data_IF_433476495281
#
_entry.id   IF_433476495281
#
_cell.length_a   1.000
_cell.length_b   1.000
_cell.length_c   1.000
_cell.angle_alpha   90.00
_cell.angle_beta   90.00
_cell.angle_gamma   90.00
#
_symmetry.space_group_name_H-M   'P 1'
#
loop_
_entity.id
_entity.type
_entity.pdbx_description
1 polymer ?
#
# COMPACT_ATOMS: atom_id res chain seq x y z
N UNK A 1 -21.38 -2.04 14.04
CA UNK A 1 -20.53 -2.50 12.23
C UNK A 1 -20.34 -3.80 12.50
N UNK A 2 -19.79 -4.41 11.18
CA UNK A 2 -19.35 -5.75 10.66
C UNK A 2 -18.37 -5.14 9.50
N UNK A 3 -16.77 -5.35 9.95
CA UNK A 3 -15.43 -5.13 9.26
C UNK A 3 -15.39 -6.54 8.56
N UNK A 4 -15.50 -6.96 7.10
CA UNK A 4 -15.14 -8.02 6.48
C UNK A 4 -13.89 -7.80 5.58
N UNK A 5 -12.82 -8.87 6.32
CA UNK A 5 -11.37 -8.25 5.81
C UNK A 5 -10.64 -9.79 5.33
N UNK A 6 -10.02 -10.11 4.47
CA UNK A 6 -8.60 -11.64 3.78
C UNK A 6 -8.82 -11.90 5.51
N UNK A 7 -7.32 -11.17 6.20
CA UNK A 7 -6.63 -11.54 7.03
C UNK A 7 -6.98 -10.04 8.38
N UNK A 8 -6.40 -11.29 9.19
CA UNK A 8 -6.52 -10.43 10.64
C UNK A 8 -6.11 -9.43 10.58
N UNK A 9 -5.82 -8.28 11.45
CA UNK A 9 -5.66 -7.02 10.82
C UNK A 9 -4.40 -6.83 11.54
N UNK A 10 -3.70 -7.56 12.63
CA UNK A 10 -2.43 -7.42 13.34
C UNK A 10 -1.51 -7.97 12.45
N UNK A 11 -2.11 -8.61 11.13
CA UNK A 11 -1.11 -9.08 10.34
C UNK A 11 0.22 -8.16 9.78
N UNK A 12 1.14 -8.51 9.09
CA UNK A 12 2.24 -7.61 8.33
C UNK A 12 1.47 -7.28 6.72
N UNK A 13 0.87 -6.24 6.72
CA UNK A 13 0.58 -5.69 5.14
C UNK A 13 -0.02 -4.24 4.94
N UNK A 14 -0.19 -4.08 3.78
CA UNK A 14 -0.99 -2.25 3.60
C UNK A 14 -2.48 -2.35 3.47
N UNK A 15 -2.82 -3.56 3.14
CA UNK A 15 -4.40 -3.54 3.43
C UNK A 15 -4.54 -4.18 5.21
N UNK A 16 -3.67 -4.51 5.33
CA UNK A 16 -4.45 -5.09 7.10
C UNK A 16 -3.37 -3.76 7.93
N UNK A 17 -2.51 -2.81 7.78
CA UNK A 17 -2.66 -2.03 8.08
C UNK A 17 -3.94 -0.98 8.15
N UNK A 18 -4.35 -0.43 6.48
CA UNK A 18 -5.33 -0.11 6.39
C UNK A 18 -6.68 -0.20 7.46
N UNK A 19 -7.03 -1.82 7.49
CA UNK A 19 -7.82 -2.10 8.64
C UNK A 19 -7.40 -1.70 9.94
N UNK A 20 -6.42 -1.57 10.44
CA UNK A 20 -6.69 -1.37 11.89
C UNK A 20 -6.41 0.59 11.66
N UNK A 21 -6.06 0.86 10.58
CA UNK A 21 -6.71 2.47 10.87
C UNK A 21 -8.16 2.98 10.82
N UNK A 22 -8.34 2.44 9.91
CA UNK A 22 -10.19 1.90 10.29
C UNK A 22 -11.02 2.18 11.25
N UNK A 23 -10.67 0.64 12.01
CA UNK A 23 -11.02 0.38 13.35
C UNK A 23 -10.48 1.17 14.57
N UNK A 24 -9.75 2.06 14.29
CA UNK A 24 -9.56 3.38 15.19
C UNK A 24 -9.94 4.30 14.77
N UNK A 25 -10.62 4.39 14.21
CA UNK A 25 -11.09 5.71 13.52
C UNK A 25 -12.56 5.18 13.39
N UNK A 26 -13.37 4.15 13.92
CA UNK A 26 -14.86 3.74 13.79
C UNK A 26 -15.10 3.28 15.71
N UNK A 27 -14.16 3.25 16.31
CA UNK A 27 -14.26 3.16 17.84
C UNK A 27 -13.87 4.52 18.16
N UNK A 28 -12.77 5.31 17.79
CA UNK A 28 -12.90 6.62 18.59
C UNK A 28 -14.21 7.15 17.91
N UNK A 29 -14.86 7.23 17.02
CA UNK A 29 -16.52 7.70 16.88
C UNK A 29 -17.80 7.42 17.97
N UNK A 30 -17.00 6.16 18.18
CA UNK A 30 -17.86 5.36 19.32
C UNK A 30 -18.71 4.53 18.79
N UNK A 31 -18.28 3.49 17.25
CA UNK A 31 -19.01 2.53 17.05
C UNK A 31 -18.59 0.95 17.56
N UNK A 32 -19.17 0.29 17.93
CA UNK A 32 -19.09 -1.08 18.24
C UNK A 32 -18.60 -1.52 16.87
N UNK A 33 -17.55 -1.99 16.72
CA UNK A 33 -16.74 -2.81 15.58
C UNK A 33 -16.52 -4.43 15.96
N UNK A 34 -17.04 -5.51 14.42
CA UNK A 34 -16.77 -6.93 14.52
C UNK A 34 -16.45 -6.66 13.37
N UNK A 35 -14.87 -7.52 14.00
CA UNK A 35 -14.16 -8.02 12.02
C UNK A 35 -13.64 -9.27 12.49
N UNK A 36 -14.56 -9.64 10.84
CA UNK A 36 -14.56 -11.35 10.58
C UNK A 36 -13.45 -11.33 9.01
N UNK A 37 -12.78 -12.44 9.34
CA UNK A 37 -11.34 -12.65 8.64
C UNK A 37 -11.13 -14.28 9.12
N UNK A 38 -10.10 -14.43 7.83
CA UNK A 38 -9.53 -15.96 7.42
C UNK A 38 -9.42 -16.84 8.84
N UNK A 39 -9.05 -15.86 10.02
CA UNK A 39 -8.13 -16.44 10.91
C UNK A 39 -9.36 -16.95 11.96
N UNK A 40 -11.19 -16.04 11.93
CA UNK A 40 -11.81 -16.62 12.81
C UNK A 40 -13.31 -17.55 11.98
N UNK A 41 -13.23 -17.07 11.36
CA UNK A 41 -14.26 -17.66 10.13
C UNK A 41 -13.83 -18.84 9.29
N UNK A 42 -13.19 -19.27 8.95
CA UNK A 42 -12.15 -20.31 8.14
C UNK A 42 -12.02 -21.56 9.16
N UNK A 43 -12.32 -22.61 9.02
CA UNK A 43 -11.96 -23.80 9.89
C UNK A 43 -10.67 -23.97 9.63
N UNK A 44 -10.20 -24.52 10.80
CA UNK A 44 -8.64 -24.49 10.99
C UNK A 44 -8.35 -25.66 10.10
N UNK A 45 -8.77 -27.25 9.75
CA UNK A 45 -8.12 -27.55 8.92
C UNK A 45 -8.24 -27.55 7.35
N UNK A 46 -8.86 -26.09 7.25
CA UNK A 46 -8.75 -25.39 5.66
C UNK A 46 -7.63 -24.86 5.19
N UNK A 47 -7.27 -24.09 6.67
CA UNK A 47 -6.09 -22.90 7.13
C UNK A 47 -4.72 -23.77 6.74
N UNK A 48 -4.89 -25.28 6.55
CA UNK A 48 -3.69 -25.70 6.23
C UNK A 48 -2.64 -25.28 4.98
N UNK A 49 -1.34 -24.49 5.21
CA UNK A 49 -0.69 -24.63 4.05
C UNK A 49 -0.60 -25.33 2.82
N UNK A 50 -0.47 -26.62 3.55
CA UNK A 50 -0.65 -27.77 2.53
C UNK A 50 -1.57 -28.32 1.81
N UNK A 51 -2.63 -27.93 2.54
CA UNK A 51 -4.06 -27.82 1.14
C UNK A 51 -4.27 -27.47 -0.25
N UNK A 52 -3.99 -28.04 -1.33
CA UNK A 52 -4.10 -27.78 -2.70
C UNK A 52 -5.38 -27.00 -2.68
N UNK A 53 -6.39 -27.47 -2.09
CA UNK A 53 -7.80 -26.42 -2.50
C UNK A 53 -7.92 -25.13 -1.61
N UNK A 54 -7.26 -24.92 -0.38
CA UNK A 54 -7.10 -23.80 -0.26
C UNK A 54 -6.06 -22.77 -0.68
N UNK A 55 -5.07 -23.09 -1.73
CA UNK A 55 -3.83 -22.41 -2.05
C UNK A 55 -4.61 -21.61 -3.38
N UNK A 56 -5.22 -23.00 -4.47
CA UNK A 56 -6.31 -22.24 -5.24
C UNK A 56 -7.41 -21.32 -5.14
N UNK A 57 -8.35 -22.05 -4.44
CA UNK A 57 -9.63 -21.33 -4.50
C UNK A 57 -9.83 -20.49 -3.25
N UNK A 58 -8.52 -19.91 -2.43
CA UNK A 58 -8.49 -19.07 -0.80
C UNK A 58 -9.28 -17.91 -1.16
N UNK A 59 -9.52 -17.59 -2.44
CA UNK A 59 -10.02 -16.08 -2.22
C UNK A 59 -11.74 -16.32 -2.10
N UNK A 60 -12.20 -17.61 -2.93
CA UNK A 60 -13.75 -18.50 -2.73
C UNK A 60 -14.05 -18.62 -1.22
N UNK A 61 -12.93 -19.47 -0.53
CA UNK A 61 -13.39 -20.13 0.53
C UNK A 61 -13.39 -19.02 1.66
N UNK A 62 -12.26 -18.19 1.78
CA UNK A 62 -12.41 -16.82 2.37
C UNK A 62 -13.51 -16.36 2.37
N UNK A 63 -14.03 -15.67 1.28
CA UNK A 63 -14.79 -14.89 1.52
C UNK A 63 -16.77 -15.25 1.85
N UNK A 64 -16.60 -16.90 1.63
CA UNK A 64 -17.90 -17.74 1.79
C UNK A 64 -17.73 -17.40 3.13
N UNK A 65 -16.65 -18.17 3.68
CA UNK A 65 -16.68 -18.45 5.61
C UNK A 65 -16.97 -17.27 6.13
N UNK A 66 -16.58 -15.91 5.36
CA UNK A 66 -16.50 -14.77 6.18
C UNK A 66 -17.86 -14.31 6.28
N UNK A 67 -18.05 -14.24 4.92
CA UNK A 67 -19.96 -13.71 4.72
C UNK A 67 -20.92 -14.63 5.51
N UNK A 68 -20.74 -15.94 5.50
CA UNK A 68 -21.31 -17.06 6.32
C UNK A 68 -21.45 -16.78 7.61
N UNK A 69 -20.61 -16.10 8.22
CA UNK A 69 -19.89 -16.41 9.39
C UNK A 69 -21.07 -14.39 9.59
N UNK A 70 -20.20 -13.75 9.25
CA UNK A 70 -20.87 -12.58 9.42
C UNK A 70 -22.78 -11.80 9.17
N UNK A 71 -23.13 -13.13 8.27
CA UNK A 71 -24.84 -13.27 7.95
C UNK A 71 -25.65 -13.90 9.22
N UNK A 72 -24.81 -15.00 10.22
CA UNK A 72 -25.51 -15.85 10.96
C UNK A 72 -25.38 -14.84 12.57
N UNK A 73 -24.49 -13.84 12.91
CA UNK A 73 -24.35 -12.74 13.87
C UNK A 73 -25.07 -11.35 12.91
N UNK A 74 -25.68 -11.25 12.06
CA UNK A 74 -26.33 -10.45 12.09
C UNK A 74 -27.38 -10.01 12.63
N UNK A 75 -27.75 -9.08 13.22
CA UNK A 75 -28.84 -8.42 14.24
C UNK A 75 -29.27 -6.92 13.20
N UNK A 76 -30.19 -6.67 13.35
CA UNK A 76 -31.15 -5.65 13.13
C UNK A 76 -30.36 -4.27 13.53
N UNK A 77 -29.55 -4.07 14.71
CA UNK A 77 -29.25 -3.47 15.46
C UNK A 77 -27.66 -3.33 14.30
N UNK A 78 -26.78 -3.85 13.26
CA UNK A 78 -25.93 -3.15 12.64
C UNK A 78 -26.05 -2.40 11.33
N UNK A 79 -25.83 -1.18 11.59
CA UNK A 79 -25.88 -0.16 10.94
C UNK A 79 -25.15 -0.37 9.38
N UNK A 80 -23.74 -1.06 9.63
CA UNK A 80 -22.97 -0.94 8.10
C UNK A 80 -22.09 -1.97 8.36
N UNK A 81 -21.76 -2.74 6.86
CA UNK A 81 -21.15 -3.86 6.62
C UNK A 81 -20.32 -3.26 5.52
N UNK A 82 -18.82 -3.10 5.93
CA UNK A 82 -17.88 -2.71 5.15
C UNK A 82 -16.80 -4.24 4.89
N UNK A 83 -16.75 -4.12 3.76
CA UNK A 83 -15.99 -5.46 3.18
C UNK A 83 -14.79 -4.80 2.41
N UNK A 84 -13.46 -5.51 2.40
CA UNK A 84 -12.19 -4.79 1.87
C UNK A 84 -12.48 -6.43 0.65
N UNK A 85 -11.03 -6.38 -0.45
CA UNK A 85 -10.89 -7.04 -1.30
C UNK A 85 -11.72 -8.20 -1.60
N UNK A 86 -11.75 -9.10 -1.88
CA UNK A 86 -12.66 -10.37 -2.68
C UNK A 86 -13.50 -10.56 -1.26
N UNK A 87 -13.52 -10.42 -0.01
CA UNK A 87 -14.16 -11.10 1.21
C UNK A 87 -15.56 -10.99 0.90
N UNK A 88 -16.29 -9.53 0.01
CA UNK A 88 -17.53 -8.98 -0.38
C UNK A 88 -18.13 -9.97 -1.25
N UNK A 89 -17.72 -10.83 -1.93
CA UNK A 89 -18.52 -11.42 -2.95
C UNK A 89 -19.78 -12.08 -2.29
N UNK A 90 -19.86 -12.34 -1.32
CA UNK A 90 -20.85 -13.72 -0.35
C UNK A 90 -21.23 -12.57 0.77
N UNK A 91 -21.79 -11.83 0.37
CA UNK A 91 -22.12 -10.59 1.87
C UNK A 91 -23.45 -11.07 2.30
N UNK A 92 -23.44 -10.72 4.03
CA UNK A 92 -24.02 -10.72 4.43
C UNK A 92 -25.57 -10.18 4.09
N UNK A 93 -27.19 -10.71 4.69
CA UNK A 93 -27.88 -10.18 4.32
C UNK A 93 -28.62 -8.89 4.23
N UNK A 94 -29.38 -8.85 3.24
CA UNK A 94 -29.49 -6.98 3.32
C UNK A 94 -30.88 -6.69 4.08
N UNK A 95 -30.48 -5.79 5.37
CA UNK A 95 -31.59 -5.95 6.16
C UNK A 95 -32.03 -4.15 5.72
N UNK A 96 -33.00 -3.40 6.01
CA UNK A 96 -33.26 -2.72 5.56
C UNK A 96 -32.93 -1.58 6.22
N UNK A 97 -32.25 -0.25 6.43
CA UNK A 97 -31.44 0.32 6.74
C UNK A 97 -29.60 0.11 6.84
N UNK A 98 -29.45 -1.09 6.53
CA UNK A 98 -27.89 -1.23 6.43
C UNK A 98 -26.98 -1.29 5.39
N UNK A 99 -26.16 -0.07 5.98
CA UNK A 99 -25.01 0.31 4.91
C UNK A 99 -24.16 -0.27 4.05
N UNK A 100 -24.30 -0.85 3.09
CA UNK A 100 -23.04 -1.66 2.29
C UNK A 100 -22.05 -0.96 1.75
N UNK A 101 -20.79 -1.27 2.33
CA UNK A 101 -19.34 -0.31 1.48
C UNK A 101 -18.58 -1.16 1.25
N UNK A 102 -17.78 -1.16 0.15
CA UNK A 102 -16.43 -2.30 -0.18
C UNK A 102 -15.66 -1.36 -0.64
N UNK A 103 -14.55 -1.35 0.32
CA UNK A 103 -12.94 -0.79 -0.45
C UNK A 103 -12.33 -1.65 -1.25
N UNK A 104 -11.96 -1.34 -2.12
CA UNK A 104 -10.83 -1.44 -3.33
C UNK A 104 -9.49 -1.21 -3.06
N UNK A 105 -8.53 -2.24 -3.11
CA UNK A 105 -7.20 -2.24 -2.72
C UNK A 105 -6.31 -2.31 -3.47
N UNK A 106 -6.77 -1.78 -4.73
CA UNK A 106 -6.22 -1.74 -5.87
C UNK A 106 -6.89 -3.29 -6.82
N UNK A 107 -6.28 -3.99 -8.23
CA UNK A 107 -7.30 -4.66 -9.11
C UNK A 107 -6.35 -5.55 -9.02
N UNK A 108 -6.92 -6.81 -9.13
CA UNK A 108 -6.55 -8.21 -9.12
C UNK A 108 -5.66 -8.46 -10.88
N UNK A 109 -6.60 -7.95 -11.55
CA UNK A 109 -6.20 -7.90 -13.02
C UNK A 109 -5.55 -6.27 -13.47
N UNK A 110 -5.34 -4.88 -12.98
CA UNK A 110 -4.01 -4.65 -12.67
C UNK A 110 -2.84 -4.48 -12.69
N UNK A 111 -3.06 -5.34 -11.25
CA UNK A 111 -1.88 -6.41 -11.15
C UNK A 111 -1.38 -7.22 -11.93
N UNK A 112 -2.09 -8.11 -12.52
CA UNK A 112 -1.93 -9.22 -13.54
C UNK A 112 -1.18 -8.80 -14.85
N UNK A 113 -1.69 -7.47 -15.03
CA UNK A 113 -1.09 -6.93 -16.42
C UNK A 113 -0.33 -6.35 -16.25
N UNK A 114 0.44 -5.74 -14.70
CA UNK A 114 1.80 -5.04 -14.65
C UNK A 114 2.74 -6.02 -14.91
N UNK A 115 1.95 -7.09 -13.71
CA UNK A 115 3.47 -8.44 -13.50
C UNK A 115 3.53 -9.47 -14.55
N UNK A 116 2.91 -9.42 -16.01
CA UNK A 116 2.43 -10.13 -17.19
C UNK A 116 3.75 -11.05 -17.16
N UNK A 117 4.88 -10.39 -17.13
CA UNK A 117 6.35 -10.82 -17.76
C UNK A 117 7.25 -11.62 -16.35
N UNK A 118 6.65 -11.85 -15.67
CA UNK A 118 6.85 -12.39 -14.03
C UNK A 118 6.05 -13.53 -13.93
N UNK A 119 4.90 -13.84 -14.75
CA UNK A 119 4.13 -14.69 -13.76
C UNK A 119 3.65 -15.90 -14.77
N UNK A 120 3.20 -16.74 -14.86
CA UNK A 120 2.83 -17.80 -15.95
C UNK A 120 1.46 -17.92 -16.34
N UNK A 121 1.21 -18.74 -17.51
CA UNK A 121 0.20 -17.91 -18.58
C UNK A 121 -1.36 -18.21 -17.42
N UNK A 122 -0.96 -19.55 -16.88
CA UNK A 122 -2.25 -19.65 -15.93
C UNK A 122 -2.79 -19.07 -15.05
N UNK A 123 -1.35 -18.62 -14.34
CA UNK A 123 -1.37 -17.46 -13.14
C UNK A 123 -1.83 -16.26 -13.76
N UNK A 124 -1.61 -15.62 -14.76
CA UNK A 124 -2.29 -14.44 -15.20
C UNK A 124 -3.53 -14.90 -15.23
N UNK A 125 -3.87 -16.01 -15.87
CA UNK A 125 -5.84 -16.01 -16.56
C UNK A 125 -6.57 -16.13 -14.95
N UNK A 126 -5.91 -16.96 -14.08
CA UNK A 126 -6.71 -16.83 -13.04
C UNK A 126 -6.91 -15.88 -12.20
N UNK A 127 -5.79 -14.30 -11.98
CA UNK A 127 -5.84 -13.26 -11.56
C UNK A 127 -6.99 -12.35 -12.51
N UNK A 128 -6.62 -12.66 -13.75
CA UNK A 128 -7.49 -11.73 -14.57
C UNK A 128 -9.26 -12.01 -14.88
N UNK A 129 -9.67 -13.39 -14.64
CA UNK A 129 -10.65 -13.41 -14.61
C UNK A 129 -11.47 -14.20 -13.62
N UNK A 130 -10.76 -15.24 -12.65
CA UNK A 130 -10.88 -15.77 -11.37
C UNK A 130 -11.02 -14.67 -10.21
N UNK A 131 -10.13 -14.50 -10.43
CA UNK A 131 -9.92 -13.72 -8.80
C UNK A 131 -10.61 -12.21 -9.47
N UNK A 132 -10.59 -11.41 -9.86
CA UNK A 132 -10.76 -10.35 -10.52
C UNK A 132 -11.93 -10.12 -11.40
N UNK A 133 -12.68 -10.61 -12.02
CA UNK A 133 -13.72 -11.02 -12.92
C UNK A 133 -15.24 -11.30 -12.10
N UNK A 134 -14.83 -12.39 -11.64
CA UNK A 134 -15.58 -12.98 -10.39
C UNK A 134 -15.57 -12.12 -9.39
N UNK A 135 -14.35 -12.51 -8.82
CA UNK A 135 -14.69 -12.47 -7.17
C UNK A 135 -14.29 -10.58 -6.54
N UNK A 136 -13.28 -9.70 -7.35
CA UNK A 136 -13.58 -8.74 -7.29
C UNK A 136 -15.02 -7.64 -7.62
N UNK A 137 -15.62 -8.04 -8.86
CA UNK A 137 -16.51 -7.62 -9.53
C UNK A 137 -17.70 -7.80 -8.58
N UNK A 138 -18.13 -8.57 -8.26
CA UNK A 138 -19.06 -9.42 -7.31
C UNK A 138 -18.94 -8.51 -6.01
N UNK A 139 -17.73 -8.49 -5.13
CA UNK A 139 -17.41 -7.90 -3.72
C UNK A 139 -18.06 -6.47 -3.80
N UNK A 140 -18.06 -5.85 -4.67
CA UNK A 140 -18.54 -4.39 -4.88
C UNK A 140 -20.08 -4.06 -5.42
N UNK A 141 -20.77 -4.83 -5.78
CA UNK A 141 -21.86 -5.19 -6.64
C UNK A 141 -22.91 -4.55 -5.49
N UNK A 142 -23.57 -3.64 -6.29
CA UNK A 142 -25.41 -2.84 -5.39
C UNK A 142 -24.48 -2.50 -3.93
N UNK A 143 -23.22 -1.91 -3.82
CA UNK A 143 -22.87 -1.51 -2.68
C UNK A 143 -21.71 0.23 -3.03
N UNK A 144 -21.96 0.76 -1.89
CA UNK A 144 -21.07 1.99 -1.64
C UNK A 144 -19.29 1.37 -2.51
N UNK A 145 -18.83 2.28 -3.36
CA UNK A 145 -17.46 1.23 -3.46
C UNK A 145 -16.87 2.94 -3.23
N UNK A 146 -15.76 2.16 -2.44
CA UNK A 146 -14.64 3.28 -2.29
C UNK A 146 -13.15 2.43 -2.86
N UNK A 147 -12.23 3.48 -3.14
CA UNK A 147 -11.15 3.03 -3.28
C UNK A 147 -9.59 3.70 -2.96
N UNK A 148 -8.62 3.06 -2.71
CA UNK A 148 -7.60 3.86 -1.98
C UNK A 148 -6.79 4.64 -3.15
N UNK A 149 -7.05 5.03 -4.14
CA UNK A 149 -6.09 6.08 -5.15
C UNK A 149 -7.23 6.01 -6.52
N UNK A 150 -7.02 7.10 -7.25
CA UNK A 150 -7.87 7.23 -8.58
C UNK A 150 -7.12 6.38 -9.55
N UNK A 151 -6.18 5.85 -9.21
CA UNK A 151 -5.99 4.72 -10.61
C UNK A 151 -6.71 3.29 -9.84
N UNK A 152 -6.88 2.92 -8.61
CA UNK A 152 -7.11 1.94 -8.61
C UNK A 152 -9.50 1.96 -8.98
N UNK A 153 -9.59 3.72 -8.77
CA UNK A 153 -11.12 3.96 -9.17
C UNK A 153 -10.98 3.60 -10.51
N UNK A 154 -9.95 4.47 -11.48
CA UNK A 154 -10.29 4.22 -12.82
C UNK A 154 -10.38 2.67 -13.50
N UNK A 155 -9.19 1.90 -12.84
CA UNK A 155 -9.75 0.17 -13.17
C UNK A 155 -10.71 -0.39 -12.92
N UNK A 156 -11.26 -0.31 -11.42
CA UNK A 156 -12.98 -0.43 -10.83
C UNK A 156 -13.71 0.17 -12.13
N UNK A 157 -13.65 0.88 -12.26
CA UNK A 157 -14.90 1.66 -13.38
C UNK A 157 -15.06 1.00 -14.87
N UNK A 158 -13.27 1.07 -15.37
CA UNK A 158 -13.15 -0.09 -16.66
C UNK A 158 -13.29 -1.21 -16.52
N UNK A 159 -12.85 -2.09 -15.42
CA UNK A 159 -12.86 -3.39 -15.52
C UNK A 159 -14.00 -4.13 -15.30
N UNK A 160 -14.63 -3.26 -13.70
CA UNK A 160 -16.27 -3.69 -13.15
C UNK A 160 -17.60 -2.91 -13.86
N UNK A 161 -17.19 -1.97 -13.97
CA UNK A 161 -18.42 -0.87 -14.38
C UNK A 161 -18.69 -0.25 -13.22
N UNK A 162 -17.82 -0.09 -12.09
CA UNK A 162 -18.74 0.23 -10.37
C UNK A 162 -17.83 1.83 -10.56
N UNK A 163 -18.47 2.57 -9.71
CA UNK A 163 -17.97 3.53 -9.70
C UNK A 163 -17.76 4.32 -8.34
N UNK A 164 -16.43 4.20 -8.05
CA UNK A 164 -16.05 4.50 -6.81
C UNK A 164 -15.62 5.89 -6.51
N UNK A 165 -15.72 6.53 -4.99
CA UNK A 165 -14.81 7.53 -4.57
C UNK A 165 -14.14 7.42 -4.06
N UNK A 166 -12.91 8.01 -4.50
CA UNK A 166 -11.40 7.76 -3.79
C UNK A 166 -11.20 8.44 -2.17
N UNK A 167 -10.42 7.24 -1.57
CA UNK A 167 -10.29 7.84 0.04
C UNK A 167 -9.38 7.95 0.13
N UNK A 168 -7.92 7.72 -0.78
CA UNK A 168 -6.35 7.63 -0.48
C UNK A 168 -6.83 6.38 0.78
N UNK A 169 -5.69 6.27 1.48
CA UNK A 169 -5.33 5.59 2.91
C UNK A 169 -5.07 6.87 3.92
N UNK A 170 -5.67 6.79 5.19
CA UNK A 170 -4.63 7.77 6.15
C UNK A 170 -3.26 7.00 6.66
N UNK A 171 -2.36 8.05 6.97
CA UNK A 171 -0.96 7.88 7.65
C UNK A 171 -1.02 9.03 8.53
N UNK A 172 -0.09 8.00 9.77
CA UNK A 172 0.45 8.90 10.86
C UNK A 172 1.27 10.42 10.50
N UNK A 173 0.64 11.20 10.19
CA UNK A 173 1.39 12.71 9.51
C UNK A 173 2.11 13.10 10.69
N UNK A 174 1.87 12.83 12.22
CA UNK A 174 2.99 12.99 13.21
C UNK A 174 3.77 12.24 13.55
N UNK A 175 3.96 10.74 13.18
CA UNK A 175 4.87 10.20 12.66
C UNK A 175 5.88 10.26 12.07
N UNK A 176 5.60 10.10 10.63
CA UNK A 176 5.99 10.58 9.70
C UNK A 176 5.85 11.92 8.97
N UNK A 177 6.84 12.29 9.44
CA UNK A 177 7.17 14.13 10.08
C UNK A 177 8.73 14.72 10.09
N UNK A 178 8.76 15.72 8.99
CA UNK A 178 10.62 16.03 9.10
C UNK A 178 11.06 15.74 9.80
N UNK A 179 12.61 15.39 10.43
CA UNK A 179 13.50 14.86 11.68
C UNK A 179 14.65 15.85 11.55
N UNK A 180 15.57 15.69 12.47
CA UNK A 180 16.49 16.01 12.05
C UNK A 180 17.80 14.97 11.34
N UNK A 181 17.86 15.58 10.23
CA UNK A 181 18.85 14.44 9.08
C UNK A 181 19.89 14.41 9.63
N UNK A 182 20.59 15.40 10.58
CA UNK A 182 21.76 14.73 11.43
C UNK A 182 21.90 13.74 12.31
N UNK A 183 21.25 14.15 12.98
CA UNK A 183 21.04 13.02 14.45
C UNK A 183 20.49 11.96 13.34
N UNK A 184 19.58 11.83 12.41
CA UNK A 184 19.36 10.13 12.12
C UNK A 184 20.12 9.87 11.59
N UNK A 185 21.57 10.43 10.70
CA UNK A 185 22.35 9.95 10.54
C UNK A 185 23.70 9.71 11.16
N UNK A 186 23.84 10.38 12.18
CA UNK A 186 24.37 9.84 13.51
C UNK A 186 24.18 8.29 14.34
N UNK A 187 22.76 8.46 14.07
CA UNK A 187 21.67 7.42 14.91
C UNK A 187 22.08 5.96 14.19
N UNK A 188 22.20 6.18 13.02
CA UNK A 188 22.56 5.12 11.83
C UNK A 188 23.97 4.92 11.64
N UNK A 189 24.86 5.92 12.15
CA UNK A 189 26.00 5.91 11.80
C UNK A 189 26.61 5.65 10.55
N UNK A 190 26.32 6.77 9.89
CA UNK A 190 26.35 7.25 8.72
C UNK A 190 26.97 8.75 8.54
N UNK A 191 27.72 9.02 7.62
CA UNK A 191 28.27 10.31 7.58
C UNK A 191 27.15 11.49 7.47
N UNK A 192 27.11 12.56 7.80
CA UNK A 192 26.75 14.22 7.75
C UNK A 192 26.83 14.22 6.60
N UNK A 193 28.05 14.28 5.48
CA UNK A 193 28.52 14.27 4.05
C UNK A 193 27.84 13.29 3.08
N UNK A 194 27.54 12.33 3.85
CA UNK A 194 27.16 11.01 2.73
C UNK A 194 25.96 11.19 1.48
N UNK A 195 26.07 10.71 0.90
CA UNK A 195 24.79 10.47 -0.10
C UNK A 195 24.21 9.14 0.54
N UNK A 196 22.76 9.43 0.49
CA UNK A 196 21.77 8.41 1.28
C UNK A 196 20.59 7.86 0.13
N UNK A 197 20.86 6.86 -0.08
CA UNK A 197 19.97 6.00 -1.29
C UNK A 197 18.93 5.27 -0.01
N UNK A 198 17.47 5.10 -0.34
CA UNK A 198 16.63 4.23 0.54
C UNK A 198 15.72 3.31 -0.20
N UNK A 199 15.56 2.44 -0.04
CA UNK A 199 14.32 1.60 -0.39
C UNK A 199 13.35 1.02 0.89
N UNK A 200 12.07 0.65 0.78
CA UNK A 200 11.59 0.19 1.75
C UNK A 200 10.65 -0.68 0.81
N UNK A 201 10.75 -2.13 1.15
CA UNK A 201 9.54 -3.06 0.68
C UNK A 201 10.21 -4.45 0.51
N UNK A 202 9.48 -5.24 0.41
CA UNK A 202 10.20 -6.85 -0.30
C UNK A 202 11.23 -6.30 -1.26
N UNK A 203 12.07 -7.42 -1.24
CA UNK A 203 13.35 -7.56 -2.29
C UNK A 203 12.31 -8.89 -3.44
N UNK A 204 12.31 -8.49 -3.95
CA UNK A 204 11.31 -9.33 -5.36
C UNK A 204 10.67 -8.37 -6.75
N UNK A 205 10.97 -8.89 -8.12
CA UNK A 205 10.71 -8.02 -9.23
C UNK A 205 9.81 -7.75 -9.36
N UNK A 206 8.36 -7.84 -8.72
CA UNK A 206 7.20 -6.58 -8.23
C UNK A 206 7.30 -5.59 -7.39
N UNK A 207 8.15 -5.60 -6.25
CA UNK A 207 8.44 -4.10 -6.17
C UNK A 207 9.77 -3.35 -7.01
N UNK A 208 9.71 -4.15 -7.84
CA UNK A 208 11.38 -3.64 -8.50
C UNK A 208 12.88 -3.90 -8.12
N UNK A 209 12.60 -4.61 -7.19
CA UNK A 209 14.29 -4.76 -6.40
C UNK A 209 15.33 -4.68 -7.38
N UNK A 210 15.05 -5.67 -8.43
CA UNK A 210 16.21 -5.96 -9.37
C UNK A 210 16.78 -4.32 -9.96
N UNK A 211 15.92 -3.63 -9.90
CA UNK A 211 15.90 -1.72 -10.36
C UNK A 211 17.27 -1.47 -9.30
N UNK A 212 16.74 -1.49 -8.00
CA UNK A 212 17.37 -1.01 -6.85
C UNK A 212 18.61 -1.46 -7.12
N UNK A 213 18.91 -3.11 -7.63
CA UNK A 213 20.58 -3.95 -7.37
C UNK A 213 21.26 -3.22 -8.65
N UNK A 214 20.61 -2.57 -9.98
CA UNK A 214 21.04 -2.32 -11.03
C UNK A 214 21.63 -0.50 -10.49
N UNK A 215 20.63 0.08 -9.92
CA UNK A 215 20.86 1.79 -9.37
C UNK A 215 22.05 1.52 -8.26
N UNK A 216 22.15 0.72 -7.20
CA UNK A 216 23.31 0.44 -6.37
C UNK A 216 24.54 0.11 -7.29
N UNK A 217 24.65 -0.46 -8.34
CA UNK A 217 25.95 -0.58 -9.06
C UNK A 217 26.45 0.66 -10.01
N UNK A 218 25.36 1.46 -10.09
CA UNK A 218 25.36 2.61 -11.01
C UNK A 218 26.04 4.03 -10.35
N UNK A 219 25.52 3.48 -8.58
CA UNK A 219 25.79 4.60 -7.85
C UNK A 219 26.67 3.82 -6.27
N UNK A 220 28.00 3.62 -7.33
CA UNK A 220 29.10 2.89 -5.95
C UNK A 220 29.50 3.70 -4.96
N UNK A 221 29.45 5.17 -4.74
CA UNK A 221 29.81 5.67 -3.59
C UNK A 221 28.65 6.33 -2.88
N UNK A 222 27.20 5.53 -3.21
CA UNK A 222 25.89 5.88 -2.32
C UNK A 222 25.82 5.06 -1.27
N UNK A 223 25.71 5.28 0.22
CA UNK A 223 25.16 4.22 1.12
C UNK A 223 23.46 4.17 1.01
N UNK A 224 23.26 3.07 0.90
CA UNK A 224 22.42 2.49 0.81
C UNK A 224 21.55 1.92 1.84
N UNK A 225 20.35 2.34 2.47
CA UNK A 225 19.26 1.82 3.30
C UNK A 225 18.38 1.11 2.77
N UNK A 226 18.18 -0.27 3.23
CA UNK A 226 17.15 -1.12 2.55
C UNK A 226 16.77 -1.56 3.28
N UNK A 227 15.60 -1.09 3.76
CA UNK A 227 14.23 -2.05 4.87
C UNK A 227 13.44 -3.06 4.32
N UNK A 228 14.05 -4.09 4.33
CA UNK A 228 13.69 -5.54 3.85
C UNK A 228 12.22 -6.36 4.26
N UNK A 229 11.83 -6.73 3.58
CA UNK A 229 10.75 -7.83 3.91
C UNK A 229 10.84 -9.27 3.36
N UNK A 230 11.03 -10.12 4.16
CA UNK A 230 11.34 -11.97 4.05
C UNK A 230 12.38 -11.84 3.89
N UNK A 231 13.04 -12.60 2.27
CA UNK A 231 14.61 -13.30 1.97
C UNK A 231 15.12 -12.47 1.79
N UNK A 232 16.08 -12.55 2.75
CA UNK A 232 16.97 -11.35 2.18
C UNK A 232 18.61 -11.56 1.30
N UNK A 233 18.30 -11.08 0.42
CA UNK A 233 19.53 -11.73 -1.11
C UNK A 233 21.22 -11.64 -0.68
N UNK A 234 21.80 -12.76 -0.30
CA UNK A 234 23.47 -12.65 0.43
C UNK A 234 24.34 -11.55 -0.34
N UNK A 235 24.04 -11.74 -1.64
CA UNK A 235 24.74 -10.81 -2.35
C UNK A 235 24.65 -9.00 -2.08
N UNK A 236 23.30 -9.01 -1.19
CA UNK A 236 22.96 -7.25 -1.00
C UNK A 236 23.75 -7.48 0.41
N UNK A 237 23.49 -8.24 1.29
CA UNK A 237 23.57 -8.14 3.07
C UNK A 237 25.29 -7.72 2.71
N UNK A 238 26.08 -8.29 1.71
CA UNK A 238 27.53 -8.54 1.65
C UNK A 238 28.34 -7.10 1.32
N UNK A 239 27.18 -6.49 0.51
CA UNK A 239 27.92 -5.32 -0.37
C UNK A 239 28.57 -4.19 1.02
N UNK A 240 29.90 -3.30 0.51
CA UNK A 240 30.01 -2.05 1.33
C UNK A 240 29.13 -0.97 0.30
N UNK A 241 29.11 0.23 1.53
CA UNK A 241 27.89 0.97 1.56
C UNK A 241 26.57 0.44 1.81
N UNK A 242 25.75 -0.58 1.78
CA UNK A 242 25.17 -1.39 2.34
C UNK A 242 24.76 -1.93 3.11
N UNK A 243 23.65 -0.93 3.90
CA UNK A 243 22.73 -1.65 5.43
C UNK A 243 21.64 -1.60 5.59
N UNK A 244 21.52 -3.23 5.19
CA UNK A 244 20.14 -4.05 5.96
C UNK A 244 19.32 -3.80 7.16
N UNK A 245 18.21 -3.98 7.25
CA UNK A 245 17.11 -3.65 8.51
C UNK A 245 16.00 -4.24 7.65
N UNK A 246 16.21 -6.15 8.03
CA UNK A 246 15.35 -6.95 8.21
C UNK A 246 14.34 -6.75 8.78
N UNK A 247 13.20 -7.14 8.33
CA UNK A 247 11.39 -6.75 8.91
C UNK A 247 11.48 -5.30 9.67
N UNK A 248 12.17 -4.47 8.85
CA UNK A 248 12.35 -3.08 10.30
C UNK A 248 10.87 -2.89 10.59
N UNK A 249 10.74 -2.47 11.88
CA UNK A 249 10.18 -1.47 12.25
C UNK A 249 9.33 -0.86 11.75
N UNK A 250 7.65 -0.40 12.02
CA UNK A 250 7.20 0.60 11.50
C UNK A 250 7.76 2.11 11.90
N UNK A 251 7.89 1.57 13.59
CA UNK A 251 7.87 2.99 14.09
C UNK A 251 9.96 3.29 14.06
N UNK A 252 10.55 2.68 13.32
CA UNK A 252 11.70 3.12 12.95
C UNK A 252 12.25 3.53 11.45
N UNK A 253 10.98 3.13 10.55
CA UNK A 253 10.73 3.60 9.06
C UNK A 253 11.07 5.64 9.28
N UNK A 254 10.42 6.57 9.75
CA UNK A 254 10.75 7.88 9.96
C UNK A 254 12.21 7.81 10.07
N UNK A 255 12.96 7.10 10.99
CA UNK A 255 14.51 7.63 10.89
C UNK A 255 15.28 6.98 9.87
N UNK A 256 14.96 6.18 9.03
CA UNK A 256 14.75 6.03 7.33
C UNK A 256 14.83 6.88 6.72
N UNK A 257 13.56 7.60 6.89
CA UNK A 257 13.28 8.37 5.71
C UNK A 257 14.09 9.61 5.81
N UNK A 258 14.09 10.56 7.10
CA UNK A 258 14.55 11.41 7.29
C UNK A 258 16.29 11.02 6.70
N UNK A 259 16.91 9.82 7.33
CA UNK A 259 18.48 10.06 6.88
C UNK A 259 19.11 10.20 5.70
N UNK A 260 17.66 9.68 4.76
CA UNK A 260 17.93 9.41 3.05
C UNK A 260 17.76 10.56 2.89
N UNK A 261 18.75 10.49 1.13
CA UNK A 261 18.59 11.70 0.31
C UNK A 261 17.53 11.77 -0.58
N UNK A 262 17.41 10.49 -0.58
CA UNK A 262 16.19 10.24 -1.95
C UNK A 262 15.66 8.72 -1.58
N UNK A 263 14.17 8.87 -1.55
CA UNK A 263 13.70 7.17 -1.49
C UNK A 263 13.52 7.06 -3.04
N UNK A 264 13.42 5.63 -2.90
CA UNK A 264 13.38 4.86 -4.88
C UNK A 264 12.33 4.05 -4.51
N UNK A 265 11.09 3.95 -5.32
CA UNK A 265 9.82 2.85 -5.81
C UNK A 265 9.82 2.80 -6.90
N UNK A 266 10.69 1.84 -7.55
CA UNK A 266 10.60 0.74 -8.79
C UNK A 266 9.36 -0.04 -9.18
N UNK A 267 8.62 0.45 -8.41
CA UNK A 267 6.95 -0.93 -8.10
C UNK A 267 6.44 -1.48 -9.43
N UNK A 268 6.83 -2.12 -10.21
CA UNK A 268 5.69 -2.62 -11.32
C UNK A 268 4.36 -2.15 -11.43
N UNK A 269 3.51 -2.64 -10.28
CA UNK A 269 2.16 -2.35 -10.08
C UNK A 269 2.16 -1.79 -8.46
N UNK A 270 1.63 -0.79 -8.01
CA UNK A 270 1.60 0.33 -6.92
C UNK A 270 0.03 0.50 -6.84
N UNK A 271 -1.14 0.03 -5.75
CA UNK A 271 -2.14 0.52 -6.06
C UNK A 271 -2.17 1.80 -5.30
N UNK A 272 -1.65 1.82 -4.19
CA UNK A 272 -1.59 3.23 -3.06
C UNK A 272 -0.13 3.76 -3.27
N UNK A 273 0.68 3.05 -2.76
CA UNK A 273 2.10 2.42 -2.08
C UNK A 273 2.13 4.41 -0.84
N UNK A 274 1.97 3.03 0.17
CA UNK A 274 2.05 3.89 1.51
C UNK A 274 3.61 4.45 1.23
N UNK A 275 4.92 3.60 1.65
CA UNK A 275 6.39 4.03 1.73
C UNK A 275 6.53 5.21 0.56
N UNK A 276 5.38 5.32 -0.34
CA UNK A 276 5.57 6.62 -1.13
C UNK A 276 4.94 7.63 -0.18
N UNK A 277 3.72 7.64 0.14
CA UNK A 277 3.59 9.02 1.00
C UNK A 277 4.36 9.22 2.49
N UNK A 278 4.77 7.63 3.28
CA UNK A 278 5.37 8.28 4.11
C UNK A 278 6.67 9.15 3.85
N UNK A 279 7.84 8.90 3.06
CA UNK A 279 8.67 9.65 2.71
C UNK A 279 8.55 10.47 2.11
N UNK A 280 7.54 10.94 1.07
CA UNK A 280 6.89 12.67 0.99
C UNK A 280 6.48 13.43 2.28
N UNK A 281 6.04 12.37 3.26
CA UNK A 281 5.70 13.09 4.70
C UNK A 281 6.56 13.37 4.82
N UNK A 282 7.94 12.69 5.40
CA UNK A 282 9.33 13.33 6.10
C UNK A 282 9.85 14.19 5.42
N UNK A 283 9.64 14.85 3.93
CA UNK A 283 9.98 15.31 3.22
C UNK A 283 11.22 15.05 1.92
N UNK A 284 11.56 13.16 2.20
CA UNK A 284 12.37 12.88 1.55
C UNK A 284 11.80 13.09 -0.07
N UNK A 285 13.03 13.60 -1.04
CA UNK A 285 12.60 13.63 -2.47
C UNK A 285 12.52 12.07 -2.61
N UNK A 286 11.81 11.93 -3.95
CA UNK A 286 11.31 10.68 -3.81
C UNK A 286 11.34 10.20 -5.54
N UNK A 287 11.89 8.82 -6.34
CA UNK A 287 11.81 8.69 -7.56
C UNK A 287 11.18 7.47 -7.47
N UNK A 288 9.81 7.53 -8.36
CA UNK A 288 9.02 6.34 -8.13
C UNK A 288 8.52 6.08 -9.75
N UNK A 289 8.18 4.96 -9.91
CA UNK A 289 6.80 4.46 -10.83
C UNK A 289 5.63 4.97 -10.60
N UNK A 290 4.97 5.39 -11.70
CA UNK A 290 3.41 5.68 -11.44
C UNK A 290 2.87 4.58 -10.54
N UNK A 291 2.09 4.99 -9.60
CA UNK A 291 1.10 4.16 -8.52
C UNK A 291 -0.12 5.50 -7.99
N UNK A 292 -0.58 4.70 -7.13
CA UNK A 292 -1.44 5.64 -6.48
C UNK A 292 -1.16 6.87 -5.79
N UNK A 293 -0.34 6.80 -4.54
CA UNK A 293 0.21 8.04 -4.20
C UNK A 293 1.35 8.30 -4.85
N UNK A 294 2.38 8.18 -6.05
CA UNK A 294 3.06 8.32 -6.42
C UNK A 294 3.11 8.98 -7.47
N UNK A 295 1.79 9.32 -8.08
CA UNK A 295 1.08 9.61 -9.11
C UNK A 295 -0.25 10.97 -8.72
N UNK A 296 -0.29 10.70 -7.56
CA UNK A 296 -1.18 11.76 -6.60
C UNK A 296 -0.13 12.51 -6.65
N UNK A 297 1.07 12.91 -5.95
CA UNK A 297 1.70 14.05 -5.53
C UNK A 297 2.95 14.06 -6.18
N UNK A 298 3.28 13.59 -7.23
CA UNK A 298 4.34 13.64 -7.55
C UNK A 298 3.99 13.78 -9.47
N UNK A 299 3.11 13.25 -9.63
CA UNK A 299 2.35 13.84 -11.27
C UNK A 299 2.30 14.57 -12.08
N UNK A 300 2.34 15.67 -11.01
CA UNK A 300 2.33 17.40 -11.24
C UNK A 300 4.07 18.11 -11.32
N UNK A 301 4.17 18.93 -12.37
CA UNK A 301 5.43 19.90 -12.24
C UNK A 301 5.69 20.66 -10.85
N UNK A 302 6.73 20.75 -10.37
CA UNK A 302 7.99 20.33 -11.16
C UNK A 302 8.58 19.02 -10.58
N UNK A 303 7.54 17.95 -10.05
CA UNK A 303 7.66 16.76 -9.42
C UNK A 303 7.97 15.75 -10.25
N UNK A 304 7.08 16.12 -11.30
CA UNK A 304 6.66 15.20 -12.47
C UNK A 304 7.58 14.34 -13.19
N UNK A 305 8.99 15.09 -13.25
CA UNK A 305 10.02 14.69 -13.87
C UNK A 305 11.06 13.32 -12.64
N UNK A 306 9.75 13.30 -11.67
CA UNK A 306 10.87 11.96 -11.07
C UNK A 306 9.85 11.11 -10.36
N UNK A 307 8.83 10.80 -11.63
CA UNK A 307 7.64 9.65 -11.75
C UNK A 307 7.98 9.10 -13.31
N UNK A 308 8.91 7.94 -12.74
CA UNK A 308 9.37 7.22 -14.16
C UNK A 308 8.50 6.45 -15.07
N UNK A 309 8.42 6.65 -15.47
CA UNK A 309 6.89 5.89 -16.63
C UNK A 309 7.29 3.95 -16.59
N UNK A 310 8.38 3.68 -17.24
CA UNK A 310 9.11 2.59 -17.34
C UNK A 310 9.52 2.61 -16.00
N UNK A 311 9.08 1.25 -15.41
CA UNK A 311 9.75 0.63 -13.98
C UNK A 311 11.21 -0.07 -14.39
N UNK A 312 11.82 -0.25 -15.92
CA UNK A 312 12.75 -1.05 -16.37
C UNK A 312 13.71 -0.26 -16.79
N UNK A 313 13.42 1.25 -17.00
CA UNK A 313 14.47 2.18 -17.59
C UNK A 313 15.38 2.50 -16.44
N UNK A 314 16.17 2.07 -16.72
CA UNK A 314 17.63 2.39 -15.57
C UNK A 314 18.18 3.58 -15.70
N UNK A 315 18.40 3.79 -16.85
CA UNK A 315 18.82 5.76 -16.92
C UNK A 315 18.23 6.59 -16.47
N UNK A 316 16.60 6.35 -16.98
CA UNK A 316 15.64 7.74 -16.45
C UNK A 316 15.64 7.56 -14.75
N UNK A 317 15.67 6.46 -14.03
CA UNK A 317 15.81 6.39 -13.18
C UNK A 317 17.14 6.84 -12.36
N UNK A 318 18.10 6.58 -12.84
CA UNK A 318 19.79 7.17 -12.69
C UNK A 318 19.64 8.50 -13.07
N UNK A 319 19.36 9.15 -14.07
CA UNK A 319 19.47 10.87 -14.19
C UNK A 319 18.37 11.44 -13.09
N UNK A 320 16.96 10.62 -12.96
CA UNK A 320 16.51 11.54 -11.19
C UNK A 320 17.22 11.01 -10.39
N UNK A 321 17.63 10.28 -9.61
CA UNK A 321 18.60 10.10 -8.60
C UNK A 321 19.84 11.13 -8.77
N UNK A 322 20.27 11.56 -9.86
CA UNK A 322 21.71 12.20 -9.85
C UNK A 322 21.46 13.62 -9.60
N UNK A 323 19.98 14.10 -10.46
CA UNK A 323 19.37 15.08 -10.37
C UNK A 323 19.23 15.77 -8.50
N UNK A 324 18.36 14.60 -7.95
CA UNK A 324 18.48 14.61 -6.16
C UNK A 324 19.31 14.86 -5.84
N UNK A 325 20.73 14.06 -5.53
CA UNK A 325 22.26 13.69 -5.13
C UNK A 325 22.52 15.45 -5.36
N UNK A 326 22.30 15.87 -6.54
CA UNK A 326 22.96 17.16 -6.85
C UNK A 326 22.54 18.66 -5.61
N UNK A 327 21.63 18.51 -5.64
CA UNK A 327 20.80 19.24 -4.48
C UNK A 327 19.50 18.66 -3.18
N UNK A 328 20.00 17.47 -2.42
CA UNK A 328 19.17 17.34 -1.79
C UNK A 328 18.04 18.03 -1.39
N UNK A 329 19.14 19.01 -0.17
CA UNK A 329 18.45 19.71 1.00
C UNK A 329 17.23 20.76 0.10
N UNK A 330 17.86 21.22 -1.28
CA UNK A 330 16.68 21.90 -1.83
C UNK A 330 15.37 21.53 -2.41
N UNK A 331 15.22 20.24 -2.63
CA UNK A 331 14.69 19.35 -3.22
C UNK A 331 13.67 18.95 -1.75
N UNK A 332 14.69 18.53 -0.49
CA UNK A 332 13.66 18.30 0.36
C UNK A 332 13.29 19.56 0.98
N UNK A 333 13.29 20.60 1.10
CA UNK A 333 12.47 21.60 1.23
C UNK A 333 11.51 22.05 0.15
N UNK A 334 11.85 21.89 -0.91
CA UNK A 334 10.14 22.17 -1.80
C UNK A 334 9.34 20.61 -1.20
N UNK A 335 9.77 19.65 -1.09
CA UNK A 335 8.97 18.61 -0.96
C UNK A 335 7.96 18.90 0.44
N UNK A 336 8.73 19.43 1.89
CA UNK A 336 8.52 19.51 2.83
C UNK A 336 7.24 20.84 2.44
N UNK A 337 7.45 21.98 1.65
CA UNK A 337 6.67 23.13 1.68
C UNK A 337 5.44 22.38 0.95
N UNK A 338 5.55 21.84 -0.75
CA UNK A 338 4.49 22.06 -1.35
C UNK A 338 3.71 20.58 -2.07
N UNK A 339 4.22 19.27 -1.62
CA UNK A 339 3.94 18.32 -0.89
C UNK A 339 3.72 17.67 0.12
N UNK A 340 4.13 17.85 1.20
CA UNK A 340 3.41 17.20 2.77
C UNK A 340 2.31 18.37 3.29
N UNK A 341 1.87 19.71 3.12
CA UNK A 341 0.71 20.00 3.50
C UNK A 341 -0.09 19.60 2.62
N UNK A 342 -0.07 18.30 1.38
CA UNK A 342 -1.31 18.21 0.94
C UNK A 342 -1.63 16.96 1.50
N UNK A 343 -0.47 15.60 1.53
CA UNK A 343 -0.02 14.62 2.55
C UNK A 343 -1.37 14.76 3.93
N UNK A 344 -0.93 16.17 4.45
CA UNK A 344 -1.85 16.19 5.78
C UNK A 344 -3.46 16.31 5.15
N UNK A 345 -3.52 17.36 4.35
CA UNK A 345 -4.98 17.67 4.53
C UNK A 345 -5.74 16.08 3.82
N UNK A 346 -5.15 15.73 3.01
CA UNK A 346 -5.97 14.56 2.17
C UNK A 346 -5.76 12.77 3.10
N UNK A 347 -4.60 12.67 3.92
CA UNK A 347 -4.17 12.08 4.68
C UNK A 347 -4.08 11.81 6.31
N UNK A 348 -4.01 12.77 6.66
CA UNK A 348 -3.94 12.95 8.22
C UNK A 348 -5.33 12.09 8.95
N UNK A 349 -5.20 11.23 9.52
CA UNK A 349 -6.26 10.64 10.20
C UNK A 349 -7.30 11.04 10.83
N UNK A 350 -7.04 11.66 11.38
CA UNK A 350 -8.54 12.63 11.45
C UNK A 350 -9.08 13.92 9.95
N UNK A 351 -7.88 13.97 9.32
CA UNK A 351 -9.13 14.87 7.60
C UNK A 351 -9.44 13.40 7.13
N UNK A 352 -9.07 12.35 7.11
CA UNK A 352 -8.83 10.92 6.52
C UNK A 352 -10.79 10.65 7.03
N UNK A 353 -10.37 10.13 8.32
CA UNK A 353 -11.91 9.95 8.97
C UNK A 353 -12.88 11.33 8.60
N UNK A 354 -12.80 12.35 8.68
CA UNK A 354 -14.07 13.59 8.50
C UNK A 354 -14.35 12.99 7.01
N UNK A 355 -13.71 13.00 6.02
CA UNK A 355 -14.22 12.51 4.62
C UNK A 355 -14.60 11.40 4.51
N UNK A 356 -14.19 10.36 5.01
CA UNK A 356 -14.72 8.63 4.96
C UNK A 356 -16.20 9.06 5.62
N UNK A 357 -16.67 9.50 6.62
CA UNK A 357 -17.80 9.67 7.23
C UNK A 357 -18.92 10.79 6.21
N UNK A 358 -18.30 11.98 5.59
CA UNK A 358 -18.87 12.88 4.85
C UNK A 358 -19.71 11.64 3.41
N UNK A 359 -18.49 10.59 2.87
CA UNK A 359 -18.96 10.39 1.76
C UNK A 359 -19.77 8.79 2.37
N UNK A 360 -19.36 8.64 3.61
CA UNK A 360 -20.35 7.30 3.52
C UNK A 360 -21.37 7.25 4.42
N UNK A 361 -21.89 8.64 4.53
CA UNK A 361 -23.23 9.41 5.88
C UNK A 361 -23.31 8.45 7.03
N UNK A 362 -22.11 7.84 7.61
CA UNK A 362 -22.09 7.10 8.64
C UNK A 362 -21.80 8.19 9.95
#
# INVERSE_FOLDING_TARGET
MFVLTTEAPDRPGGQEHFVRELLQVLEKRGYRVRVFHAGNCVPKWLQRPTSWVFRHLSGVLVGYFVGRVARREQSADVIAVISNATVGWYPPQKNAGTQRIHFYHGTYRGQAEAIRPLISALGYQKLKWWDSMILERLSGLHKLCLANSEQTAQEVKRFFGHDCVTTLYPIETRHFCPGDRVAARQALGLSESARVGLFVGSANPMKGFPMVQALMHRFPTVDWLLALRGELPPDVVSRPGVRVFPNADYAKLPLLYNAADVFICPSRYESFGYVVAEALACGTPTVASPGGASRKFLGRPPFDRFLIADPDDVEAFAGAIAEILQRPVELRQQVIEQIRPQIIELMAPENWARRFFEVTDL
#
